data_IF_465983291886
#
_entry.id   IF_465983291886
#
_cell.length_a   1.000
_cell.length_b   1.000
_cell.length_c   1.000
_cell.angle_alpha   90.00
_cell.angle_beta   90.00
_cell.angle_gamma   90.00
#
_symmetry.space_group_name_H-M   'P 1'
#
loop_
_entity.id
_entity.type
_entity.pdbx_description
1 polymer ?
#
# COMPACT_ATOMS: atom_id res chain seq x y z
N UNK A 1 -23.05 -11.68 37.95
CA UNK A 1 -23.40 -12.81 37.63
C UNK A 1 -24.50 -13.71 37.67
N UNK A 2 -24.43 -14.01 35.79
CA UNK A 2 -25.54 -14.79 35.15
C UNK A 2 -24.63 -16.05 35.02
N UNK A 3 -25.31 -17.57 35.51
CA UNK A 3 -24.46 -18.37 35.10
C UNK A 3 -24.55 -18.87 33.57
N UNK A 4 -24.00 -19.22 32.75
CA UNK A 4 -24.53 -20.15 31.41
C UNK A 4 -24.07 -21.08 32.04
N UNK A 5 -24.92 -22.08 32.26
CA UNK A 5 -25.32 -23.59 32.38
C UNK A 5 -24.98 -24.30 31.21
N UNK A 6 -23.23 -24.08 30.30
CA UNK A 6 -23.02 -25.01 29.29
C UNK A 6 -21.40 -25.14 29.56
N UNK A 7 -20.78 -26.21 29.58
CA UNK A 7 -19.12 -26.04 29.83
C UNK A 7 -18.31 -25.86 28.42
N UNK A 8 -18.76 -24.73 28.16
CA UNK A 8 -17.94 -24.30 26.94
C UNK A 8 -16.85 -23.09 27.89
N UNK A 9 -15.10 -23.04 27.98
CA UNK A 9 -14.41 -22.41 28.09
C UNK A 9 -14.98 -21.20 27.75
N UNK A 10 -15.62 -19.75 28.35
CA UNK A 10 -15.75 -18.51 28.23
C UNK A 10 -14.96 -17.83 26.88
N UNK A 11 -15.11 -17.42 26.09
CA UNK A 11 -14.53 -16.32 25.20
C UNK A 11 -14.31 -15.34 26.18
N UNK A 12 -12.88 -14.53 26.85
CA UNK A 12 -12.59 -14.30 27.40
C UNK A 12 -12.14 -12.91 26.75
N UNK A 13 -13.13 -11.61 27.26
CA UNK A 13 -12.59 -10.42 26.95
C UNK A 13 -11.26 -10.06 27.41
N UNK A 14 -10.13 -9.83 26.45
CA UNK A 14 -9.28 -9.39 27.02
C UNK A 14 -9.16 -8.08 27.27
N UNK A 15 -9.43 -7.80 28.71
CA UNK A 15 -9.02 -6.65 30.07
C UNK A 15 -7.47 -6.33 29.18
N UNK A 16 -6.40 -6.18 28.11
CA UNK A 16 -5.42 -5.67 27.81
C UNK A 16 -5.71 -4.38 27.51
N UNK A 17 -4.73 -3.31 28.33
CA UNK A 17 -4.78 -1.76 28.21
C UNK A 17 -4.50 -1.14 26.91
N UNK A 18 -4.67 -1.53 25.58
CA UNK A 18 -4.02 -0.90 24.31
C UNK A 18 -5.34 -1.09 23.12
N UNK A 19 -6.58 -1.36 23.83
CA UNK A 19 -7.48 -1.15 22.39
C UNK A 19 -8.68 -0.30 22.87
N UNK A 20 -9.18 0.65 22.27
CA UNK A 20 -10.55 1.11 22.64
C UNK A 20 -12.36 0.02 22.37
N UNK A 21 -11.42 -0.93 21.42
CA UNK A 21 -12.64 -1.90 20.69
C UNK A 21 -12.22 -3.39 21.70
N UNK A 22 -13.32 -4.42 22.08
CA UNK A 22 -13.00 -5.24 23.08
C UNK A 22 -12.87 -6.29 21.56
N UNK A 23 -11.79 -7.31 21.28
CA UNK A 23 -11.77 -7.92 20.74
C UNK A 23 -12.28 -9.35 21.68
N UNK A 24 -13.25 -10.18 20.88
CA UNK A 24 -13.61 -11.47 21.23
C UNK A 24 -12.39 -12.25 20.89
N UNK A 25 -11.32 -12.49 20.79
CA UNK A 25 -10.07 -13.61 20.32
C UNK A 25 -10.63 -14.72 20.91
N UNK A 26 -11.93 -16.08 20.42
CA UNK A 26 -11.88 -16.83 21.19
C UNK A 26 -10.03 -17.74 20.88
N UNK A 27 -9.55 -18.27 21.89
CA UNK A 27 -8.36 -19.33 21.68
C UNK A 27 -8.92 -20.71 20.59
N UNK A 28 -7.60 -21.16 20.37
CA UNK A 28 -7.73 -22.33 19.30
C UNK A 28 -8.56 -23.51 19.63
N UNK A 29 -8.39 -23.76 21.14
CA UNK A 29 -9.22 -24.89 21.52
C UNK A 29 -10.72 -24.82 21.96
N UNK A 30 -11.16 -23.68 21.30
CA UNK A 30 -12.57 -23.54 21.65
C UNK A 30 -12.62 -23.62 20.08
N UNK A 31 -12.31 -23.38 18.93
CA UNK A 31 -12.21 -23.48 17.71
C UNK A 31 -12.59 -24.91 17.45
N UNK A 32 -12.05 -26.13 18.14
CA UNK A 32 -12.05 -27.48 17.48
C UNK A 32 -13.70 -27.97 18.07
N UNK A 33 -14.28 -27.16 19.34
CA UNK A 33 -15.83 -28.08 19.79
C UNK A 33 -16.53 -27.00 18.51
N UNK A 34 -16.26 -26.19 17.66
CA UNK A 34 -17.43 -25.86 16.89
C UNK A 34 -18.03 -26.83 15.64
N UNK A 35 -19.59 -26.77 15.45
CA UNK A 35 -19.97 -27.35 13.75
C UNK A 35 -18.59 -27.18 13.03
N UNK A 36 -19.16 -28.59 11.95
CA UNK A 36 -17.74 -28.30 10.89
C UNK A 36 -17.39 -26.67 10.21
N UNK A 37 -19.29 -26.87 9.68
CA UNK A 37 -19.04 -25.31 8.65
C UNK A 37 -19.04 -24.09 9.40
N UNK A 38 -19.07 -23.96 11.00
CA UNK A 38 -18.50 -22.48 11.40
C UNK A 38 -17.11 -22.81 11.39
N UNK A 39 -16.43 -23.79 11.61
CA UNK A 39 -14.82 -23.86 12.01
C UNK A 39 -14.25 -23.74 10.99
N UNK A 40 -15.05 -23.99 9.06
CA UNK A 40 -14.63 -23.31 8.17
C UNK A 40 -14.50 -21.79 7.83
N UNK A 41 -15.86 -21.20 8.23
CA UNK A 41 -15.94 -19.68 8.70
C UNK A 41 -14.84 -19.07 8.87
N UNK A 42 -14.49 -19.96 10.00
CA UNK A 42 -13.85 -19.11 11.14
C UNK A 42 -12.15 -19.08 10.69
N UNK A 43 -11.62 -19.96 10.24
CA UNK A 43 -10.83 -20.17 9.19
C UNK A 43 -10.19 -19.23 8.47
N UNK A 44 -11.78 -19.42 7.22
CA UNK A 44 -11.42 -18.21 6.18
C UNK A 44 -11.41 -17.05 6.66
N UNK A 45 -12.00 -16.63 7.71
CA UNK A 45 -12.46 -14.89 8.41
C UNK A 45 -10.83 -14.98 9.06
N UNK A 46 -9.87 -15.63 9.41
CA UNK A 46 -8.85 -15.71 10.10
C UNK A 46 -7.40 -15.78 8.85
N UNK A 47 -7.40 -16.24 7.77
CA UNK A 47 -7.03 -16.30 6.72
C UNK A 47 -7.43 -14.68 5.79
N UNK A 48 -8.40 -14.26 5.74
CA UNK A 48 -8.32 -13.00 5.29
C UNK A 48 -8.23 -11.81 6.26
N UNK A 49 -7.92 -12.36 7.72
CA UNK A 49 -7.50 -11.05 8.40
C UNK A 49 -5.82 -11.21 8.96
N UNK A 50 -5.37 -12.59 7.71
CA UNK A 50 -3.83 -12.26 8.09
C UNK A 50 -3.27 -11.31 7.97
N UNK A 51 -2.29 -10.67 8.89
CA UNK A 51 -1.71 -9.43 8.50
C UNK A 51 -0.61 -9.89 7.37
N UNK A 52 -0.22 -10.76 7.04
CA UNK A 52 0.59 -11.45 6.05
C UNK A 52 0.26 -12.47 4.78
N UNK A 53 -0.32 -12.15 3.61
CA UNK A 53 -0.04 -13.32 2.64
C UNK A 53 0.45 -13.80 1.83
N UNK A 54 0.36 -15.01 1.46
CA UNK A 54 1.19 -16.23 0.70
C UNK A 54 1.88 -14.86 -0.63
N UNK A 55 2.88 -14.84 -1.39
CA UNK A 55 3.65 -13.73 -2.16
C UNK A 55 3.13 -14.40 -3.60
N UNK A 56 2.57 -15.35 -3.61
CA UNK A 56 1.90 -16.19 -4.78
C UNK A 56 0.18 -15.45 -4.76
N UNK A 57 -0.34 -15.50 -3.92
CA UNK A 57 -1.65 -15.15 -3.35
C UNK A 57 -1.73 -14.05 -3.70
N UNK A 58 -1.10 -13.40 -3.25
CA UNK A 58 -0.50 -11.45 -3.53
C UNK A 58 -0.55 -11.48 -4.98
N UNK A 59 0.18 -11.95 -5.27
CA UNK A 59 1.24 -11.93 -7.21
C UNK A 59 -0.96 -12.27 -8.24
N UNK A 60 -0.95 -13.79 -7.30
CA UNK A 60 -2.47 -14.07 -8.78
C UNK A 60 -3.42 -12.66 -8.06
N UNK A 61 -4.15 -12.55 -7.14
CA UNK A 61 -4.82 -11.41 -7.34
C UNK A 61 -4.82 -10.10 -7.90
N UNK A 62 -3.63 -9.62 -7.65
CA UNK A 62 -2.93 -8.61 -8.36
C UNK A 62 -3.22 -8.53 -10.00
N UNK A 63 -3.11 -9.59 -10.51
CA UNK A 63 -3.27 -9.91 -12.15
C UNK A 63 -4.76 -10.40 -12.18
N UNK A 64 -5.38 -11.25 -11.20
CA UNK A 64 -6.86 -10.81 -11.47
C UNK A 64 -7.63 -9.89 -11.40
N UNK A 65 -6.91 -8.55 -10.48
CA UNK A 65 -7.19 -7.10 -10.56
C UNK A 65 -6.49 -6.22 -11.90
N UNK A 66 -5.84 -6.51 -12.68
CA UNK A 66 -5.16 -6.23 -13.38
C UNK A 66 -6.47 -6.41 -14.57
N UNK A 67 -6.80 -7.61 -15.02
CA UNK A 67 -7.50 -7.94 -15.78
C UNK A 67 -8.72 -7.18 -15.72
N UNK A 68 -9.55 -7.04 -14.29
CA UNK A 68 -10.91 -6.92 -14.33
C UNK A 68 -10.77 -4.95 -14.67
N UNK A 69 -9.42 -4.51 -14.26
CA UNK A 69 -9.24 -3.17 -14.43
C UNK A 69 -8.89 -2.74 -15.81
N UNK A 70 -8.45 -3.57 -16.64
CA UNK A 70 -8.69 -3.21 -18.12
C UNK A 70 -9.72 -3.70 -18.80
N UNK A 71 -10.41 -4.70 -18.22
CA UNK A 71 -12.35 -5.03 -18.58
C UNK A 71 -12.50 -3.89 -18.22
N UNK A 72 -12.99 -2.90 -17.58
CA UNK A 72 -13.83 -2.16 -16.82
C UNK A 72 -13.32 -0.25 -17.33
N UNK A 73 -12.05 -0.06 -17.25
CA UNK A 73 -11.67 1.10 -17.73
C UNK A 73 -10.72 1.44 -18.90
N UNK A 74 -10.32 0.12 -19.63
CA UNK A 74 -9.35 0.19 -20.74
C UNK A 74 -7.96 0.80 -20.53
N UNK A 75 -7.49 1.04 -19.61
CA UNK A 75 -6.41 1.96 -19.00
C UNK A 75 -5.55 1.25 -17.94
N UNK A 76 -4.22 1.22 -18.27
CA UNK A 76 -3.70 0.19 -17.25
C UNK A 76 -3.22 1.02 -15.66
N UNK A 77 -2.62 0.35 -14.87
CA UNK A 77 -2.37 1.43 -13.94
C UNK A 77 -1.57 1.73 -13.87
N UNK A 78 -1.93 3.14 -13.02
CA UNK A 78 -0.76 4.61 -13.02
C UNK A 78 -0.86 5.44 -12.13
N UNK A 79 -0.10 5.51 -10.96
CA UNK A 79 -0.81 6.18 -9.75
C UNK A 79 0.36 7.66 -9.84
N UNK A 80 1.08 7.55 -10.72
CA UNK A 80 2.35 9.08 -10.76
C UNK A 80 1.22 9.70 -11.94
N UNK A 81 0.35 9.37 -12.72
CA UNK A 81 -0.15 10.36 -13.64
C UNK A 81 -1.55 11.09 -12.79
N UNK A 82 -2.37 9.82 -11.44
CA UNK A 82 -3.13 10.61 -10.77
C UNK A 82 -3.07 11.64 -9.77
N UNK A 83 -1.22 11.57 -9.10
CA UNK A 83 -0.98 12.54 -8.65
C UNK A 83 -0.40 13.69 -9.67
N UNK A 84 -0.16 13.69 -10.91
CA UNK A 84 0.45 14.61 -11.25
C UNK A 84 -1.00 15.42 -12.10
N UNK A 85 -2.74 14.64 -12.81
CA UNK A 85 -3.51 15.32 -13.00
C UNK A 85 -4.35 16.10 -11.61
N UNK A 86 -4.28 15.68 -10.21
CA UNK A 86 -4.57 16.92 -9.00
C UNK A 86 -3.55 18.02 -9.22
N UNK A 87 -2.38 17.80 -9.26
CA UNK A 87 -1.38 19.14 -9.60
C UNK A 87 -1.58 20.13 -10.30
N UNK A 88 -1.99 19.60 -11.56
CA UNK A 88 -2.64 20.41 -12.42
C UNK A 88 -3.90 20.96 -12.24
N UNK A 89 -4.72 20.22 -11.23
CA UNK A 89 -5.93 21.26 -11.14
C UNK A 89 -5.16 21.94 -10.28
N UNK A 90 -4.59 22.07 -8.64
CA UNK A 90 -4.18 22.66 -7.59
C UNK A 90 -3.26 24.26 -9.02
N UNK A 91 -1.78 23.63 -9.37
CA UNK A 91 -1.76 24.59 -10.49
C UNK A 91 -2.53 25.29 -11.31
N UNK A 92 -3.26 25.07 -11.53
CA UNK A 92 -4.26 26.30 -12.15
C UNK A 92 -5.20 26.80 -11.46
N UNK A 93 -5.40 26.59 -10.36
CA UNK A 93 -5.79 27.77 -9.19
C UNK A 93 -4.96 28.78 -8.84
N UNK A 94 -3.74 28.52 -8.57
CA UNK A 94 -2.54 29.31 -7.85
C UNK A 94 -2.12 29.98 -9.27
N UNK A 95 -1.80 29.33 -10.07
CA UNK A 95 -1.50 29.93 -11.14
C UNK A 95 -1.91 29.77 -12.48
N UNK A 96 -3.10 30.33 -13.12
CA UNK A 96 -3.21 29.98 -14.61
C UNK A 96 -2.36 30.26 -15.39
N UNK A 97 -1.42 31.52 -15.34
CA UNK A 97 -0.17 31.48 -16.34
C UNK A 97 0.66 30.51 -16.75
N UNK A 98 0.86 29.77 -15.76
CA UNK A 98 1.82 28.35 -15.56
C UNK A 98 0.99 27.12 -16.22
N UNK A 99 -0.48 26.82 -15.91
CA UNK A 99 -0.96 26.24 -15.95
C UNK A 99 -1.50 25.74 -17.66
N UNK A 100 -0.83 26.86 -18.54
CA UNK A 100 -1.39 27.19 -19.75
C UNK A 100 -0.14 26.42 -20.53
N UNK A 101 1.02 25.95 -20.15
CA UNK A 101 1.87 25.09 -20.86
C UNK A 101 1.77 23.57 -21.72
N UNK A 102 2.56 23.23 -22.23
CA UNK A 102 2.26 22.25 -23.26
C UNK A 102 1.92 21.17 -22.14
N UNK A 103 2.87 20.73 -21.45
CA UNK A 103 2.43 19.20 -20.24
C UNK A 103 1.07 19.30 -19.71
N UNK A 104 0.53 20.32 -18.95
CA UNK A 104 -0.65 20.27 -18.55
C UNK A 104 -1.65 20.10 -19.52
N UNK A 105 -1.24 21.01 -20.82
CA UNK A 105 -2.42 20.75 -21.68
C UNK A 105 -2.37 19.26 -22.60
N UNK A 106 -1.31 18.41 -22.85
CA UNK A 106 -1.83 17.87 -23.84
C UNK A 106 -0.98 16.46 -23.10
N UNK A 107 0.09 16.40 -22.15
CA UNK A 107 0.88 15.43 -21.33
C UNK A 107 -0.18 14.75 -20.32
N UNK A 108 -0.99 15.71 -19.62
CA UNK A 108 -1.46 15.44 -18.36
C UNK A 108 -2.66 16.58 -18.02
N UNK A 109 -4.13 16.39 -18.94
CA UNK A 109 -4.88 17.05 -18.86
C UNK A 109 -5.17 17.30 -17.00
N UNK A 110 -5.40 18.74 -16.95
CA UNK A 110 -6.12 18.62 -15.20
C UNK A 110 -7.60 18.20 -14.87
N UNK A 111 -7.96 17.21 -14.72
CA UNK A 111 -9.06 16.75 -14.13
C UNK A 111 -9.23 15.43 -13.20
N UNK A 112 -10.11 15.34 -12.93
CA UNK A 112 -10.70 14.17 -11.91
C UNK A 112 -10.43 12.77 -12.76
N UNK A 113 -9.37 12.67 -12.71
CA UNK A 113 -8.87 10.90 -14.06
C UNK A 113 -9.63 9.66 -13.38
N UNK A 114 -9.44 9.06 -14.07
CA UNK A 114 -10.12 7.31 -13.45
C UNK A 114 -8.83 7.22 -12.47
N UNK A 115 -7.18 7.46 -12.44
CA UNK A 115 -6.44 7.17 -12.00
C UNK A 115 -6.40 8.09 -10.48
N UNK A 116 -7.49 9.30 -10.23
CA UNK A 116 -7.52 9.61 -8.75
C UNK A 116 -8.77 8.97 -8.27
N UNK A 117 -9.86 8.31 -9.03
CA UNK A 117 -10.73 7.33 -8.36
C UNK A 117 -9.93 6.18 -7.85
N UNK A 118 -8.72 5.43 -8.78
CA UNK A 118 -7.97 4.77 -8.33
C UNK A 118 -6.92 4.74 -6.93
N UNK A 119 -6.46 5.94 -7.16
CA UNK A 119 -5.40 6.02 -5.94
C UNK A 119 -6.51 6.38 -5.11
N UNK A 120 -7.81 7.17 -4.41
CA UNK A 120 -8.69 6.97 -3.28
C UNK A 120 -9.23 5.67 -3.34
N UNK A 121 -9.14 4.71 -3.97
CA UNK A 121 -9.61 3.68 -4.09
C UNK A 121 -8.37 2.36 -3.28
N UNK A 122 -6.99 2.80 -3.89
CA UNK A 122 -5.82 2.21 -2.86
C UNK A 122 -5.55 2.68 -1.38
N UNK A 123 -5.91 3.78 -1.19
CA UNK A 123 -6.02 4.60 -0.37
C UNK A 123 -6.90 4.03 0.63
N UNK A 124 -8.45 4.18 0.44
CA UNK A 124 -9.77 3.38 1.37
C UNK A 124 -9.39 1.64 1.34
N UNK A 125 -9.18 1.00 0.48
CA UNK A 125 -8.89 -0.26 0.53
C UNK A 125 -7.81 -0.71 0.97
N UNK A 126 -6.21 0.08 1.52
CA UNK A 126 -5.45 -0.04 2.15
C UNK A 126 -5.86 -0.10 3.40
N UNK A 127 -6.34 1.49 3.79
CA UNK A 127 -7.20 1.70 5.26
C UNK A 127 -7.81 0.67 6.03
N UNK A 128 -8.74 0.07 4.82
CA UNK A 128 -9.75 -1.21 5.50
C UNK A 128 -9.17 -2.41 5.77
N UNK A 129 -8.27 -2.71 4.78
CA UNK A 129 -7.43 -3.57 5.03
C UNK A 129 -6.54 -3.90 6.96
N UNK A 130 -5.63 -2.39 6.44
CA UNK A 130 -5.20 -2.66 7.60
C UNK A 130 -6.18 -2.63 9.02
N UNK A 131 -6.91 -1.52 8.81
CA UNK A 131 -8.37 -1.83 10.33
C UNK A 131 -9.03 -3.67 10.06
N UNK A 132 -8.99 -3.97 8.85
CA UNK A 132 -9.66 -5.56 9.08
C UNK A 132 -8.30 -6.19 10.04
N UNK A 133 -7.20 -6.36 9.13
CA UNK A 133 -5.98 -7.12 9.76
C UNK A 133 -5.80 -6.82 11.31
N UNK A 134 -6.19 -5.85 11.86
CA UNK A 134 -5.64 -4.67 13.53
C UNK A 134 -4.15 -4.22 12.91
N UNK A 135 -3.99 -4.31 12.18
CA UNK A 135 -2.24 -3.99 12.29
C UNK A 135 -2.13 -1.94 11.72
N UNK A 136 -3.52 -1.50 12.17
CA UNK A 136 -3.38 0.37 11.81
C UNK A 136 -2.60 0.68 13.17
N UNK A 137 -1.37 1.22 12.74
CA UNK A 137 -0.44 2.13 13.99
C UNK A 137 -0.32 3.69 13.43
N UNK A 138 -0.24 4.46 14.14
CA UNK A 138 -0.50 5.35 14.02
C UNK A 138 1.19 5.63 14.37
N UNK A 139 1.88 5.73 13.22
CA UNK A 139 3.47 5.65 13.45
C UNK A 139 4.11 7.18 12.46
N UNK A 140 4.76 8.00 13.53
CA UNK A 140 5.38 8.79 12.87
C UNK A 140 6.95 9.24 12.73
N UNK A 141 7.29 8.03 13.33
CA UNK A 141 9.08 7.51 13.49
C UNK A 141 8.48 5.94 13.89
N UNK A 142 9.28 5.08 13.46
CA UNK A 142 8.65 3.62 14.27
C UNK A 142 10.06 2.72 13.63
N UNK A 143 10.71 2.85 12.52
CA UNK A 143 11.67 2.07 11.95
C UNK A 143 12.31 1.75 13.34
N UNK A 144 12.67 0.48 13.97
CA UNK A 144 14.14 0.59 15.07
C UNK A 144 14.92 0.46 14.06
N UNK A 145 15.04 0.01 12.68
CA UNK A 145 16.39 0.84 11.65
C UNK A 145 16.62 1.80 11.62
N UNK A 146 15.71 2.18 10.90
CA UNK A 146 16.03 3.75 11.02
C UNK A 146 16.41 4.90 12.22
N UNK A 147 16.14 4.15 13.65
CA UNK A 147 16.51 4.44 14.93
C UNK A 147 17.89 4.24 15.04
N UNK A 148 18.65 3.29 14.58
CA UNK A 148 19.61 2.49 14.98
C UNK A 148 20.44 3.44 14.17
N UNK A 149 20.42 3.38 12.97
CA UNK A 149 21.24 4.18 11.60
C UNK A 149 21.14 5.28 11.93
N UNK A 150 20.20 6.44 11.47
CA UNK A 150 20.08 7.76 11.64
C UNK A 150 19.58 8.37 12.92
N UNK A 151 19.34 7.81 13.82
CA UNK A 151 18.74 8.08 15.60
C UNK A 151 17.67 8.85 15.23
N UNK A 152 16.89 8.92 16.73
CA UNK A 152 15.63 8.97 16.83
C UNK A 152 15.24 10.34 16.27
N UNK A 153 15.70 11.26 15.24
CA UNK A 153 15.63 12.41 14.93
C UNK A 153 14.30 12.51 13.74
N UNK A 154 13.01 13.60 14.38
CA UNK A 154 11.98 13.66 13.00
C UNK A 154 11.84 14.18 12.30
N UNK A 155 12.81 15.52 12.53
CA UNK A 155 13.55 16.28 11.20
C UNK A 155 13.94 15.40 10.15
N UNK A 156 15.02 14.77 10.75
CA UNK A 156 15.81 14.17 9.46
C UNK A 156 15.18 13.03 8.81
N UNK A 157 14.15 12.53 9.15
CA UNK A 157 13.86 11.74 8.58
C UNK A 157 12.44 12.00 7.54
N UNK A 158 11.97 13.17 8.22
CA UNK A 158 11.01 14.53 7.42
C UNK A 158 11.62 14.51 5.82
N UNK A 159 13.10 15.32 6.37
CA UNK A 159 13.98 15.86 5.20
C UNK A 159 14.16 14.20 4.50
N UNK A 160 15.20 13.39 4.63
CA UNK A 160 15.02 12.88 3.57
C UNK A 160 14.45 11.70 2.94
N UNK A 161 12.94 11.93 3.59
CA UNK A 161 11.81 11.34 2.92
C UNK A 161 11.24 12.38 1.88
N UNK A 162 11.14 13.55 2.26
CA UNK A 162 11.19 14.99 1.16
C UNK A 162 11.99 14.90 -0.22
N UNK A 163 13.38 14.90 -0.10
CA UNK A 163 14.39 14.87 -0.99
C UNK A 163 14.42 13.54 -1.79
N UNK A 164 14.35 12.32 -1.16
CA UNK A 164 14.26 11.26 -1.66
C UNK A 164 12.63 11.12 -2.70
N UNK A 165 11.25 11.68 -1.84
CA UNK A 165 10.47 11.78 -3.06
C UNK A 165 10.71 12.70 -3.94
N UNK A 166 11.20 13.72 -4.19
CA UNK A 166 11.72 14.88 -4.79
C UNK A 166 12.32 14.05 -6.02
N UNK A 167 13.52 13.09 -5.74
CA UNK A 167 14.62 12.04 -6.77
C UNK A 167 13.54 11.53 -7.27
N UNK A 168 12.84 10.99 -6.65
CA UNK A 168 11.74 9.43 -7.04
C UNK A 168 10.95 10.39 -8.00
N UNK A 169 10.45 11.07 -8.25
CA UNK A 169 8.92 12.09 -9.17
C UNK A 169 9.92 12.41 -10.47
N UNK A 170 11.05 13.12 -9.63
CA UNK A 170 12.04 13.69 -10.93
C UNK A 170 12.39 12.24 -11.45
N UNK A 171 13.01 11.11 -11.33
CA UNK A 171 13.01 9.92 -11.71
C UNK A 171 11.90 9.38 -12.55
N UNK A 172 10.72 9.56 -12.10
CA UNK A 172 9.47 8.91 -12.84
C UNK A 172 9.03 9.74 -14.28
N UNK A 173 9.29 10.99 -13.99
CA UNK A 173 9.07 12.06 -15.29
C UNK A 173 10.41 11.95 -16.14
N UNK A 174 11.38 11.63 -15.66
CA UNK A 174 12.23 11.44 -16.86
C UNK A 174 11.98 9.92 -17.82
N UNK A 175 11.85 8.86 -16.65
CA UNK A 175 11.45 7.53 -17.01
C UNK A 175 9.94 7.70 -18.11
N UNK A 176 9.00 8.62 -18.01
CA UNK A 176 7.88 8.70 -18.27
C UNK A 176 6.53 7.48 -17.38
N UNK A 177 7.30 7.45 -16.15
CA UNK A 177 6.37 6.23 -15.38
C UNK A 177 6.67 5.78 -14.33
N UNK A 178 5.89 5.48 -13.27
CA UNK A 178 6.22 5.15 -12.09
C UNK A 178 6.18 3.94 -11.83
N UNK A 179 6.64 2.98 -10.62
CA UNK A 179 6.53 1.61 -10.84
C UNK A 179 5.31 1.05 -10.82
N UNK A 180 4.33 1.13 -10.72
CA UNK A 180 2.76 0.87 -10.62
C UNK A 180 2.60 0.49 -12.47
N UNK A 181 3.27 2.07 -13.16
CA UNK A 181 2.65 1.89 -14.88
C UNK A 181 4.05 1.21 -15.21
N UNK A 182 5.20 1.90 -15.42
CA UNK A 182 6.01 0.93 -16.51
C UNK A 182 6.36 -0.11 -15.65
N UNK A 183 6.55 -1.19 -14.44
CA UNK A 183 7.19 -2.14 -13.84
C UNK A 183 5.69 -3.00 -14.06
N UNK A 184 4.53 -2.67 -13.12
CA UNK A 184 3.66 -3.69 -13.11
C UNK A 184 3.28 -3.84 -14.73
N UNK A 185 2.25 -2.98 -15.33
CA UNK A 185 1.14 -2.76 -16.17
C UNK A 185 2.13 -3.05 -17.76
N UNK A 186 3.32 -2.16 -17.55
CA UNK A 186 4.35 -3.16 -18.64
C UNK A 186 4.81 -4.28 -18.76
N UNK A 187 5.01 -4.80 -17.51
CA UNK A 187 5.66 -6.28 -16.96
C UNK A 187 3.82 -7.21 -17.90
N UNK A 188 2.77 -7.11 -17.27
CA UNK A 188 1.43 -7.93 -18.15
C UNK A 188 1.82 -7.89 -19.75
N UNK A 189 2.36 -6.51 -20.12
CA UNK A 189 2.31 -6.77 -21.56
C UNK A 189 3.67 -7.59 -21.89
N UNK A 190 4.82 -7.98 -21.14
CA UNK A 190 5.56 -8.20 -21.66
C UNK A 190 6.27 -6.83 -22.05
N UNK A 191 6.52 -5.85 -21.82
CA UNK A 191 7.16 -5.02 -22.58
C UNK A 191 9.02 -4.99 -22.29
N UNK A 192 9.82 -5.26 -23.26
CA UNK A 192 11.03 -5.22 -22.94
C UNK A 192 11.64 -4.14 -22.15
N UNK A 193 11.14 -2.96 -22.55
CA UNK A 193 11.46 -1.38 -21.76
C UNK A 193 11.46 -1.84 -20.14
N UNK A 194 9.73 -2.38 -20.06
CA UNK A 194 9.31 -2.66 -18.08
C UNK A 194 10.59 -3.47 -17.69
N UNK A 195 11.46 -4.85 -17.95
CA UNK A 195 12.55 -5.81 -18.02
C UNK A 195 14.02 -4.41 -17.49
N UNK A 196 13.91 -3.81 -18.32
CA UNK A 196 15.24 -3.00 -18.74
C UNK A 196 14.70 -1.88 -17.55
N UNK A 197 13.69 -1.31 -16.97
CA UNK A 197 13.11 -0.83 -16.29
C UNK A 197 13.17 -1.30 -14.80
N UNK A 198 12.73 -2.68 -14.61
CA UNK A 198 12.90 -2.97 -13.13
C UNK A 198 14.02 -3.52 -12.81
N UNK A 199 14.98 -3.60 -13.73
CA UNK A 199 16.55 -3.82 -13.57
C UNK A 199 17.29 -3.06 -12.78
N UNK A 200 17.10 -1.65 -13.60
CA UNK A 200 17.54 -0.27 -12.84
C UNK A 200 17.36 -0.02 -11.78
N UNK A 201 15.92 -0.44 -11.78
CA UNK A 201 15.42 0.53 -10.41
C UNK A 201 15.64 -0.78 -9.25
N UNK A 202 16.05 -2.35 -9.34
CA UNK A 202 16.39 -3.10 -8.27
C UNK A 202 18.17 -2.67 -8.21
N UNK A 203 18.96 -2.52 -9.61
CA UNK A 203 20.37 -1.94 -9.00
C UNK A 203 20.39 -1.10 -8.20
N UNK A 204 19.59 0.12 -8.61
CA UNK A 204 20.11 1.53 -7.78
C UNK A 204 19.23 1.28 -6.72
N UNK A 205 18.20 0.42 -6.52
CA UNK A 205 17.52 0.36 -5.09
C UNK A 205 18.46 -0.14 -3.96
N UNK A 206 19.11 -1.32 -4.71
CA UNK A 206 20.13 -2.21 -4.15
C UNK A 206 21.83 -1.28 -3.48
N UNK A 207 21.98 -0.64 -4.73
CA UNK A 207 23.23 0.41 -4.36
C UNK A 207 22.75 1.39 -3.40
N UNK A 208 21.82 2.12 -3.78
CA UNK A 208 21.24 3.15 -2.92
C UNK A 208 21.12 2.43 -1.35
N UNK A 209 20.71 0.89 -0.86
CA UNK A 209 20.62 0.68 0.13
C UNK A 209 21.68 0.26 0.85
N UNK A 210 22.78 -0.26 0.10
CA UNK A 210 24.05 -0.34 0.22
C UNK A 210 25.05 0.58 0.78
N UNK A 211 24.96 1.75 0.14
CA UNK A 211 25.40 2.98 0.13
C UNK A 211 24.77 3.82 2.02
N UNK A 212 23.41 3.46 1.93
CA UNK A 212 22.64 4.02 2.97
C UNK A 212 22.91 3.24 4.23
N UNK A 213 22.57 2.10 4.03
CA UNK A 213 22.88 1.13 5.35
C UNK A 213 24.21 0.41 5.76
N UNK A 214 24.78 0.29 4.55
CA UNK A 214 26.35 -0.19 4.17
C UNK A 214 26.62 -1.95 5.97
N UNK A 215 27.10 -1.29 6.47
CA UNK A 215 27.97 -2.45 7.61
C UNK A 215 27.01 -2.49 9.00
N UNK A 216 26.10 -1.17 8.50
CA UNK A 216 25.06 -1.23 10.01
C UNK A 216 24.06 -2.28 9.66
N UNK A 217 23.95 -3.29 9.23
CA UNK A 217 22.99 -4.36 9.17
C UNK A 217 23.12 -5.50 9.93
#
# INVERSE_FOLDING_TARGET
MSRCKTGFPACHKTDGWDSPLGRIACPASTIAHLPERRRTVQKLMNWLKAPEWSPYVGGAGLGVLSILALLFTDRLFGASGAFENIGGVVMKWIAPSLAGNMYWNYVMPAGFSIGVMMLIGIFLGSLLSALASGTFRWRAISDDQWVAVFGPSRWKRWAALFFGGILLEYGAGIAGGCTSGLAISGGVQLAPAAFLFMAGMFASGILTAMILYGKRY
#
